data_IF_265960876806
#
_entry.id   IF_265960876806
#
_cell.length_a   1.000
_cell.length_b   1.000
_cell.length_c   1.000
_cell.angle_alpha   90.00
_cell.angle_beta   90.00
_cell.angle_gamma   90.00
#
_symmetry.space_group_name_H-M   'P 1'
#
loop_
_entity.id
_entity.type
_entity.pdbx_description
1 polymer ?
#
# COMPACT_ATOMS: atom_id res chain seq x y z
N UNK A 1 7.61 -6.37 0.07
CA UNK A 1 8.33 -4.90 -0.51
C UNK A 1 7.21 -4.26 -1.37
N UNK A 2 7.31 -2.83 -2.25
CA UNK A 2 6.82 -2.42 -3.22
C UNK A 2 7.93 -3.11 -4.09
N UNK A 3 7.41 -3.73 -5.45
CA UNK A 3 7.77 -4.60 -6.72
C UNK A 3 7.46 -3.97 -7.85
N UNK A 4 6.28 -2.82 -7.72
CA UNK A 4 5.93 -2.85 -9.16
C UNK A 4 5.20 -1.42 -8.98
N UNK A 5 5.78 -0.18 -9.90
CA UNK A 5 4.55 0.60 -10.36
C UNK A 5 4.44 0.75 -11.63
N UNK A 6 2.78 0.58 -12.10
CA UNK A 6 2.92 0.25 -13.23
C UNK A 6 2.88 1.43 -13.81
N UNK A 7 3.08 0.77 -15.11
CA UNK A 7 3.20 2.74 -16.79
C UNK A 7 1.93 2.78 -17.29
N UNK A 8 1.33 1.32 -16.90
CA UNK A 8 -0.10 1.85 -17.89
C UNK A 8 -1.10 2.34 -17.20
N UNK A 9 -1.36 2.22 -15.85
CA UNK A 9 -2.02 2.72 -14.99
C UNK A 9 -2.13 3.79 -14.26
N UNK A 10 -0.34 4.12 -13.81
CA UNK A 10 -0.20 4.90 -12.73
C UNK A 10 -0.85 6.56 -14.02
N UNK A 11 -0.92 7.52 -12.96
CA UNK A 11 -1.43 9.01 -13.64
C UNK A 11 -0.48 9.77 -12.82
N UNK A 12 0.14 9.52 -12.86
CA UNK A 12 1.37 10.15 -11.52
C UNK A 12 0.78 11.56 -10.79
N UNK A 13 0.00 11.53 -10.08
CA UNK A 13 -0.12 11.69 -8.60
C UNK A 13 0.65 12.07 -7.65
N UNK A 14 1.50 11.14 -7.88
CA UNK A 14 2.89 10.93 -6.83
C UNK A 14 2.04 11.27 -5.24
N UNK A 15 0.90 11.05 -5.07
CA UNK A 15 0.25 10.38 -3.83
C UNK A 15 0.86 9.22 -2.88
N UNK A 16 1.63 8.21 -3.28
CA UNK A 16 1.96 7.08 -3.02
C UNK A 16 3.45 7.74 -2.16
N UNK A 17 3.97 8.92 -3.36
CA UNK A 17 5.25 9.29 -2.39
C UNK A 17 4.90 10.22 -1.47
N UNK A 18 4.09 10.64 -0.89
CA UNK A 18 3.17 11.55 0.18
C UNK A 18 2.96 10.89 1.14
N UNK A 19 2.69 9.40 1.06
CA UNK A 19 2.39 8.80 1.95
C UNK A 19 3.28 7.47 2.79
N UNK A 20 4.39 7.46 2.04
CA UNK A 20 5.23 6.51 1.94
C UNK A 20 5.95 6.92 3.67
N UNK A 21 5.73 6.11 4.60
CA UNK A 21 6.74 6.60 5.86
C UNK A 21 7.95 6.49 5.86
N UNK A 22 8.58 5.92 4.95
CA UNK A 22 9.39 5.34 4.83
C UNK A 22 10.60 6.26 3.57
N UNK A 23 9.64 6.81 2.91
CA UNK A 23 10.37 7.77 1.79
C UNK A 23 10.44 7.04 0.67
N UNK A 24 10.50 5.87 0.60
CA UNK A 24 10.90 4.78 -0.95
C UNK A 24 10.73 5.08 -2.48
N UNK A 25 9.87 6.24 -2.31
CA UNK A 25 9.72 6.89 -3.74
C UNK A 25 10.28 8.02 -3.88
N UNK A 26 10.70 8.60 -5.14
CA UNK A 26 11.12 9.33 -5.82
C UNK A 26 10.58 10.12 -7.20
N UNK A 27 9.41 11.65 -6.78
CA UNK A 27 8.84 11.52 -7.74
C UNK A 27 9.85 12.18 -9.11
N UNK A 28 9.06 12.09 -10.04
CA UNK A 28 9.65 12.37 -11.62
C UNK A 28 9.15 13.39 -11.94
N UNK A 29 9.28 14.58 -13.16
CA UNK A 29 8.25 15.31 -13.87
C UNK A 29 8.03 14.40 -14.72
N UNK A 30 6.67 14.80 -14.88
CA UNK A 30 5.68 14.29 -15.97
C UNK A 30 5.76 12.86 -16.13
N UNK A 31 6.28 11.54 -14.87
CA UNK A 31 6.32 10.78 -15.45
C UNK A 31 5.79 9.73 -13.65
N UNK A 32 5.43 8.37 -13.59
CA UNK A 32 5.31 7.61 -12.40
C UNK A 32 6.72 8.01 -11.61
N UNK A 33 6.44 7.84 -10.25
CA UNK A 33 7.31 7.86 -9.28
C UNK A 33 8.70 6.74 -9.28
N UNK A 34 9.64 6.86 -9.08
CA UNK A 34 10.74 5.96 -9.38
C UNK A 34 10.63 5.30 -7.84
N UNK A 35 11.17 3.50 -7.95
CA UNK A 35 11.13 3.23 -6.35
C UNK A 35 12.98 3.47 -6.53
N UNK A 36 12.83 4.27 -5.17
CA UNK A 36 14.17 4.67 -5.03
C UNK A 36 15.37 4.00 -4.18
N UNK A 37 14.41 3.03 -2.80
CA UNK A 37 14.75 3.03 -1.88
C UNK A 37 13.95 1.55 -1.43
N UNK A 38 13.89 0.99 -2.55
CA UNK A 38 13.11 -0.45 -2.22
C UNK A 38 13.18 -1.15 -0.66
N UNK A 39 14.80 -1.11 -0.14
CA UNK A 39 14.91 -1.66 0.88
C UNK A 39 14.40 -1.43 2.06
N UNK A 40 13.96 0.01 2.52
CA UNK A 40 13.46 0.86 3.30
C UNK A 40 11.49 0.23 3.53
N UNK A 41 11.64 -0.31 2.72
CA UNK A 41 9.93 -0.86 2.01
C UNK A 41 9.54 -1.85 3.24
N UNK A 42 8.87 -1.21 4.35
CA UNK A 42 8.11 -2.10 5.53
C UNK A 42 6.99 -3.29 5.47
N UNK A 43 6.27 -3.13 4.04
CA UNK A 43 5.37 -3.96 3.71
C UNK A 43 3.75 -3.08 4.34
N UNK A 44 4.25 -2.12 3.86
CA UNK A 44 3.02 -1.63 5.39
C UNK A 44 1.29 -1.23 4.27
N UNK A 45 2.17 -1.30 2.89
CA UNK A 45 0.89 -0.90 1.72
C UNK A 45 0.43 0.40 1.89
N UNK A 46 0.54 1.19 2.27
CA UNK A 46 -0.04 2.58 2.29
C UNK A 46 -0.11 3.24 0.92
N UNK A 47 0.71 3.13 0.22
CA UNK A 47 0.92 3.60 -1.13
C UNK A 47 -0.03 2.61 -2.01
N UNK A 48 -0.26 1.41 -1.38
CA UNK A 48 -1.54 0.79 -2.47
C UNK A 48 -2.90 0.95 -2.08
N UNK A 49 -2.99 1.46 -1.07
CA UNK A 49 -4.10 1.85 -0.06
C UNK A 49 -4.77 2.94 -0.53
N UNK A 50 -4.14 4.19 -0.85
CA UNK A 50 -4.10 5.65 -1.29
C UNK A 50 -4.11 5.69 -3.17
N UNK A 51 -3.39 4.39 -3.35
CA UNK A 51 -3.52 4.90 -5.07
C UNK A 51 -4.75 4.95 -5.45
N UNK A 52 -4.74 6.34 -6.32
CA UNK A 52 -7.06 6.47 -6.80
C UNK A 52 -6.59 5.28 -8.08
N UNK A 53 -5.32 4.52 -8.74
CA UNK A 53 -6.21 4.42 -9.87
C UNK A 53 -5.55 2.76 -10.11
N UNK A 54 -5.02 1.74 -8.46
CA UNK A 54 -4.81 0.86 -8.06
C UNK A 54 -3.39 0.40 -8.96
N UNK A 55 -2.59 1.39 -9.09
CA UNK A 55 -1.32 0.98 -10.23
C UNK A 55 -0.26 0.73 -9.29
N UNK A 56 0.19 -0.07 -8.14
CA UNK A 56 0.93 -0.24 -7.66
C UNK A 56 0.87 -1.96 -6.90
N UNK A 57 1.96 -2.50 -7.01
CA UNK A 57 1.95 -3.83 -6.27
C UNK A 57 2.93 -4.15 -5.18
N UNK A 58 2.44 -4.74 -4.04
CA UNK A 58 3.28 -4.29 -2.45
C UNK A 58 3.21 -6.26 -2.44
N UNK A 59 4.24 -6.62 -2.73
CA UNK A 59 5.08 -7.99 -2.44
C UNK A 59 4.88 -7.54 -0.61
N UNK A 60 3.93 -9.38 0.01
CA UNK A 60 3.65 -9.01 1.19
C UNK A 60 5.07 -9.38 2.21
N UNK A 61 6.26 -10.15 1.91
CA UNK A 61 7.05 -10.19 2.37
C UNK A 61 8.30 -8.70 2.00
N UNK A 62 9.41 -8.78 2.99
CA UNK A 62 9.63 -7.05 3.39
C UNK A 62 11.18 -7.24 2.86
N UNK A 63 11.86 -8.50 2.78
CA UNK A 63 13.00 -8.76 2.36
C UNK A 63 13.33 -9.83 1.19
N UNK A 64 12.42 -10.36 0.54
CA UNK A 64 12.42 -10.95 -0.61
C UNK A 64 12.66 -10.18 -2.02
N UNK A 65 13.28 -10.41 -2.51
CA UNK A 65 13.07 -10.07 -3.77
C UNK A 65 11.53 -10.88 -4.95
N UNK A 66 10.91 -10.66 -5.62
CA UNK A 66 10.02 -11.01 -6.47
C UNK A 66 10.65 -10.46 -7.69
N UNK A 67 10.48 -11.00 -8.49
CA UNK A 67 10.39 -11.01 -9.99
C UNK A 67 9.17 -10.57 -10.32
N UNK A 68 8.41 -9.54 -10.94
CA UNK A 68 7.30 -9.45 -11.19
C UNK A 68 6.73 -9.07 -12.60
N UNK A 69 5.72 -9.48 -13.36
CA UNK A 69 5.48 -9.07 -14.52
C UNK A 69 4.03 -7.98 -14.20
N UNK A 70 3.92 -7.21 -15.04
CA UNK A 70 3.35 -6.49 -14.59
C UNK A 70 1.99 -6.76 -15.23
N UNK A 71 1.87 -7.07 -16.82
CA UNK A 71 0.53 -7.51 -17.64
C UNK A 71 0.00 -8.86 -16.83
N UNK A 72 0.71 -9.20 -16.09
CA UNK A 72 0.21 -11.06 -15.18
C UNK A 72 -0.11 -10.56 -13.84
N UNK A 73 -0.41 -9.17 -13.71
CA UNK A 73 -0.05 -8.36 -12.20
C UNK A 73 -1.86 -7.42 -12.28
N UNK A 74 -1.54 -6.83 -13.64
CA UNK A 74 -3.33 -6.74 -14.28
C UNK A 74 -4.01 -7.15 -14.85
N UNK A 75 -3.97 -8.90 -15.25
CA UNK A 75 -4.34 -9.85 -15.62
C UNK A 75 -4.98 -10.44 -14.54
N UNK A 76 -4.11 -10.91 -13.23
CA UNK A 76 -4.77 -11.36 -11.93
C UNK A 76 -5.97 -10.62 -11.49
N UNK A 77 -5.40 -9.19 -11.39
CA UNK A 77 -6.68 -7.87 -10.79
C UNK A 77 -6.09 -8.09 -9.36
N UNK A 78 -5.12 -8.27 -8.87
CA UNK A 78 -4.35 -7.87 -7.73
C UNK A 78 -4.07 -6.70 -7.30
N UNK A 79 -3.33 -6.01 -8.14
CA UNK A 79 -3.49 -4.93 -7.74
C UNK A 79 -4.51 -3.95 -7.11
N UNK A 80 -4.10 -2.90 -6.16
CA UNK A 80 -4.89 -2.50 -5.20
C UNK A 80 -5.89 -3.49 -4.78
N UNK A 81 -5.69 -4.95 -4.41
CA UNK A 81 -6.72 -6.00 -3.57
C UNK A 81 -6.43 -5.41 -1.87
N UNK A 82 -5.25 -5.06 -1.39
CA UNK A 82 -5.53 -4.23 0.11
C UNK A 82 -6.34 -3.40 0.04
N UNK A 83 -6.50 -1.72 -1.05
CA UNK A 83 -7.29 -1.30 -0.72
C UNK A 83 -8.61 -1.57 -1.10
N UNK A 84 -8.76 -3.04 -1.93
CA UNK A 84 -10.46 -3.29 -1.42
C UNK A 84 -10.59 -3.98 -0.63
N UNK A 85 -9.74 -4.80 0.05
CA UNK A 85 -10.36 -5.50 0.97
C UNK A 85 -10.48 -4.82 2.66
N UNK A 86 -9.41 -3.92 2.91
CA UNK A 86 -9.79 -2.83 3.96
C UNK A 86 -11.18 -1.92 3.79
N UNK A 87 -11.54 -2.20 2.41
CA UNK A 87 -12.69 -0.87 2.17
C UNK A 87 -12.16 0.24 1.98
N UNK A 88 -10.89 0.63 2.25
CA UNK A 88 -10.28 1.88 2.03
C UNK A 88 -10.64 2.84 0.86
N UNK A 89 -10.79 4.29 1.49
CA UNK A 89 -11.39 5.39 0.05
C UNK A 89 -13.20 5.56 0.41
N UNK A 90 -13.07 6.94 -0.53
CA UNK A 90 -14.60 7.50 -0.54
C UNK A 90 -15.80 6.83 -0.62
N UNK A 91 -16.76 6.29 -0.38
CA UNK A 91 -17.94 5.77 -0.84
C UNK A 91 -17.80 4.29 -0.49
N UNK A 92 -16.75 3.41 -0.28
CA UNK A 92 -16.83 2.23 0.45
C UNK A 92 -17.24 2.05 2.10
N UNK A 93 -17.85 0.96 2.20
CA UNK A 93 -17.92 0.57 3.56
C UNK A 93 -16.64 0.05 4.31
N UNK A 94 -16.00 1.00 4.91
CA UNK A 94 -14.91 0.62 5.33
C UNK A 94 -15.01 -0.85 6.51
N UNK A 95 -14.29 -1.82 7.36
CA UNK A 95 -14.26 -2.89 7.83
C UNK A 95 -14.02 -2.33 9.44
N UNK A 96 -14.00 -0.78 9.52
CA UNK A 96 -13.97 -0.96 10.95
C UNK A 96 -14.97 -1.45 12.05
N UNK A 97 -16.34 -1.35 11.81
CA UNK A 97 -16.76 -2.35 12.75
C UNK A 97 -16.36 -4.15 13.25
N UNK A 98 -15.63 -4.40 12.37
CA UNK A 98 -14.82 -5.87 12.67
C UNK A 98 -13.93 -5.87 13.63
N UNK A 99 -13.66 -4.39 13.75
CA UNK A 99 -12.47 -3.78 14.49
C UNK A 99 -12.45 -4.18 16.36
N UNK A 100 -11.82 -5.49 16.45
CA UNK A 100 -12.10 -5.47 18.04
C UNK A 100 -11.09 -4.69 19.44
N UNK A 101 -10.39 -3.58 19.12
CA UNK A 101 -9.64 -3.18 20.03
C UNK A 101 -10.38 -2.68 20.43
N UNK A 102 -11.43 -1.98 20.75
CA UNK A 102 -12.21 -1.24 21.64
C UNK A 102 -12.57 -1.91 22.93
N UNK A 103 -12.15 -3.32 22.73
CA UNK A 103 -12.37 -4.63 23.67
C UNK A 103 -11.00 -4.09 24.70
N UNK A 104 -9.91 -4.05 24.08
CA UNK A 104 -8.65 -3.69 25.00
C UNK A 104 -8.67 -2.54 26.43
N UNK A 105 -10.07 -1.98 25.92
CA UNK A 105 -9.98 -0.91 26.96
C UNK A 105 -10.41 -1.92 28.66
N UNK A 106 -11.00 -2.87 27.94
CA UNK A 106 -11.70 -3.77 29.28
C UNK A 106 -10.77 -4.71 29.60
N UNK A 107 -9.69 -5.21 28.97
CA UNK A 107 -8.67 -5.68 30.38
C UNK A 107 -8.03 -5.29 30.70
N UNK A 108 -7.74 -5.99 32.07
CA UNK A 108 -7.12 -4.96 32.99
C UNK A 108 -5.22 -4.82 32.63
N UNK A 109 -5.22 -3.11 32.86
CA UNK A 109 -4.05 -3.04 32.40
C UNK A 109 -2.54 -3.43 33.01
N UNK A 110 -1.82 -4.04 32.63
CA UNK A 110 -0.44 -4.69 33.64
C UNK A 110 0.28 -3.73 33.62
N UNK A 111 0.16 -2.47 32.87
CA UNK A 111 1.10 -1.41 32.99
C UNK A 111 0.32 -0.12 33.55
N UNK A 112 -0.57 0.20 34.73
CA UNK A 112 -0.64 1.41 34.91
C UNK A 112 0.02 1.75 36.45
N UNK A 113 1.38 2.07 36.29
CA UNK A 113 2.61 3.18 37.40
C UNK A 113 1.98 4.35 37.20
#
# INVERSE_FOLDING_TARGET
MIELVSHQLCINCNVCVQVCPTNVFDAVPNQAPAIARKEDCQTCFMCEAYCPVDALYVAPESHTEMTVNEDDLIASGIMGEYRRTLGWGYGRKNNSELDTAHKLRQLPRPYQS
#
